data_IF_663700968521
#
_entry.id   IF_663700968521
#
_cell.length_a   1.000
_cell.length_b   1.000
_cell.length_c   1.000
_cell.angle_alpha   90.00
_cell.angle_beta   90.00
_cell.angle_gamma   90.00
#
_symmetry.space_group_name_H-M   'P 1'
#
loop_
_entity.id
_entity.type
_entity.pdbx_description
1 polymer ?
#
# COMPACT_ATOMS: atom_id res chain seq x y z
N UNK A 1 -24.81 -0.13 15.41
CA UNK A 1 -24.13 0.00 14.43
C UNK A 1 -22.57 0.21 15.19
N UNK A 2 -21.67 -1.19 15.43
CA UNK A 2 -20.80 -0.92 15.81
C UNK A 2 -19.94 -0.63 14.73
N UNK A 3 -19.63 0.82 14.68
CA UNK A 3 -18.24 0.81 13.54
C UNK A 3 -16.61 -0.36 14.44
N UNK A 4 -16.37 -1.44 13.62
CA UNK A 4 -15.45 -1.79 13.52
C UNK A 4 -14.58 -0.52 13.12
N UNK A 5 -13.28 -0.04 13.90
CA UNK A 5 -12.27 0.52 13.10
C UNK A 5 -11.08 -0.59 13.21
N UNK A 6 -11.22 -1.11 11.91
CA UNK A 6 -10.41 -2.16 11.03
C UNK A 6 -8.62 -1.04 11.29
N UNK A 7 -7.98 -1.35 12.03
CA UNK A 7 -6.37 -0.90 12.01
C UNK A 7 -6.16 -0.97 10.55
N UNK A 8 -6.13 0.00 9.78
CA UNK A 8 -5.37 -0.07 8.30
C UNK A 8 -3.97 0.19 8.54
N UNK A 9 -3.04 -1.13 8.07
CA UNK A 9 -1.75 -1.06 8.10
C UNK A 9 -0.90 0.02 7.29
N UNK A 10 -1.97 0.26 6.89
CA UNK A 10 -1.51 1.36 5.00
C UNK A 10 -2.03 2.56 5.38
N UNK A 11 -1.13 3.26 5.00
CA UNK A 11 -1.30 4.90 4.94
C UNK A 11 -0.74 5.54 3.82
N UNK A 12 -1.40 6.52 3.14
CA UNK A 12 -1.15 7.72 2.05
C UNK A 12 -0.37 8.66 2.83
N UNK A 13 0.53 9.16 1.87
CA UNK A 13 1.56 10.48 2.77
C UNK A 13 2.48 11.22 1.47
N UNK A 14 3.23 12.29 1.38
CA UNK A 14 3.30 12.73 0.42
C UNK A 14 2.58 13.23 -1.02
N UNK A 15 1.15 13.13 -0.84
CA UNK A 15 0.19 13.36 -1.56
C UNK A 15 0.51 14.94 -2.37
N UNK A 16 -0.01 14.95 -4.02
CA UNK A 16 -0.25 15.99 -4.24
C UNK A 16 -0.79 15.97 -5.83
N UNK A 17 -1.37 16.71 -6.05
CA UNK A 17 -2.35 17.01 -7.05
C UNK A 17 -1.71 18.38 -8.34
N UNK A 18 -1.79 18.28 -9.23
CA UNK A 18 -1.69 19.36 -10.36
C UNK A 18 -2.79 20.92 -9.41
N UNK A 19 -2.93 21.50 -9.18
CA UNK A 19 -3.48 22.43 -8.74
C UNK A 19 -4.05 23.17 -9.92
N UNK A 20 -4.04 23.64 -11.09
CA UNK A 20 -4.12 24.14 -12.69
C UNK A 20 -5.15 23.31 -13.31
N UNK A 21 -5.17 22.12 -12.93
CA UNK A 21 -6.10 20.39 -13.69
C UNK A 21 -7.42 20.71 -12.96
N UNK A 22 -8.06 21.54 -14.29
CA UNK A 22 -9.52 21.09 -13.62
C UNK A 22 -9.81 19.72 -14.64
N UNK A 23 -9.31 19.21 -15.00
CA UNK A 23 -10.28 17.68 -15.66
C UNK A 23 -10.17 16.84 -15.16
N UNK A 24 -11.68 15.97 -14.84
CA UNK A 24 -11.96 14.55 -14.83
C UNK A 24 -11.45 13.51 -15.60
N UNK A 25 -11.13 12.45 -15.51
CA UNK A 25 -10.54 10.77 -16.31
C UNK A 25 -11.46 9.89 -15.74
N UNK A 26 -11.86 9.33 -16.71
CA UNK A 26 -13.02 8.13 -16.92
C UNK A 26 -12.73 6.85 -17.02
N UNK A 27 -11.46 6.80 -18.03
CA UNK A 27 -10.92 5.64 -19.00
C UNK A 27 -9.68 5.18 -18.57
N UNK A 28 -9.18 4.53 -17.42
CA UNK A 28 -7.88 4.46 -16.69
C UNK A 28 -7.03 3.13 -16.98
N UNK A 29 -5.95 3.52 -17.75
CA UNK A 29 -4.70 2.06 -17.84
C UNK A 29 -4.41 2.33 -16.33
N UNK A 30 -4.01 1.21 -15.79
CA UNK A 30 -3.58 1.03 -14.76
C UNK A 30 -2.19 -0.21 -15.34
N UNK A 31 -1.12 0.13 -14.31
CA UNK A 31 0.24 -0.48 -14.71
C UNK A 31 1.05 -0.31 -13.41
N UNK A 32 1.06 -1.29 -13.27
CA UNK A 32 1.72 -1.72 -11.88
C UNK A 32 3.02 -2.78 -12.26
N UNK A 33 4.26 -1.84 -11.92
CA UNK A 33 5.53 -2.16 -11.83
C UNK A 33 6.07 -3.00 -10.98
N UNK A 34 6.22 -4.76 -11.47
CA UNK A 34 6.83 -5.50 -10.21
C UNK A 34 7.51 -6.35 -10.79
N UNK A 35 7.90 -7.36 -9.95
CA UNK A 35 9.56 -8.08 -10.18
C UNK A 35 8.90 -9.21 -10.54
N UNK A 36 7.56 -9.61 -10.09
CA UNK A 36 6.58 -11.14 -10.53
C UNK A 36 5.57 -10.26 -11.52
N UNK A 37 5.68 -11.34 -12.60
CA UNK A 37 3.90 -11.34 -13.60
C UNK A 37 2.54 -11.53 -12.60
N UNK A 38 2.91 -12.79 -11.84
CA UNK A 38 1.88 -12.85 -10.63
C UNK A 38 1.17 -11.76 -9.70
N UNK A 39 2.24 -10.98 -9.32
CA UNK A 39 2.12 -9.96 -8.25
C UNK A 39 1.24 -8.66 -9.04
N UNK A 40 2.07 -7.89 -10.31
CA UNK A 40 1.44 -7.01 -11.20
C UNK A 40 -0.14 -7.78 -11.70
N UNK A 41 -0.16 -9.02 -12.03
CA UNK A 41 -1.33 -9.31 -12.08
C UNK A 41 -2.72 -9.28 -11.56
N UNK A 42 -2.03 -9.69 -10.26
CA UNK A 42 -3.13 -9.62 -8.80
C UNK A 42 -3.10 -7.80 -8.47
N UNK A 43 -1.94 -7.47 -8.51
CA UNK A 43 -2.29 -5.55 -7.90
C UNK A 43 -3.61 -5.25 -9.32
N UNK A 44 -3.38 -5.32 -10.18
CA UNK A 44 -3.66 -4.43 -11.89
C UNK A 44 -5.22 -4.97 -11.97
N UNK A 45 -5.30 -6.57 -11.71
CA UNK A 45 -6.58 -6.69 -11.37
C UNK A 45 -7.25 -6.09 -10.38
N UNK A 46 -7.14 -6.14 -9.21
CA UNK A 46 -7.80 -5.78 -8.00
C UNK A 46 -7.95 -4.40 -8.05
N UNK A 47 -7.51 -3.94 -8.73
CA UNK A 47 -7.25 -2.21 -8.71
C UNK A 47 -8.15 -2.09 -10.02
N UNK A 48 -8.97 -2.94 -10.99
CA UNK A 48 -9.48 -2.70 -12.05
C UNK A 48 -10.77 -3.04 -11.71
N UNK A 49 -11.28 -4.11 -10.87
CA UNK A 49 -12.24 -4.32 -9.88
C UNK A 49 -12.67 -3.50 -9.35
N UNK A 50 -11.90 -3.06 -8.04
CA UNK A 50 -12.17 -1.86 -7.82
C UNK A 50 -12.40 -0.55 -7.88
N UNK A 51 -11.88 0.25 -8.83
CA UNK A 51 -12.17 1.07 -10.00
C UNK A 51 -14.33 0.59 -10.50
N UNK A 52 -13.99 -0.60 -11.23
CA UNK A 52 -15.59 -1.05 -12.02
C UNK A 52 -16.82 -0.74 -10.55
N UNK A 53 -16.30 -1.56 -9.05
CA UNK A 53 -17.59 -1.44 -8.78
C UNK A 53 -17.73 0.30 -7.97
N UNK A 54 -17.46 1.15 -8.59
CA UNK A 54 -17.36 2.47 -8.23
C UNK A 54 -17.94 3.10 -9.62
N UNK A 55 -18.32 2.35 -10.91
CA UNK A 55 -18.48 3.05 -12.10
C UNK A 55 -17.70 3.58 -12.83
N UNK A 56 -16.43 3.62 -12.27
CA UNK A 56 -15.06 3.95 -13.10
C UNK A 56 -14.69 3.02 -14.39
N UNK A 57 -14.12 3.16 -15.57
CA UNK A 57 -13.77 2.36 -16.46
C UNK A 57 -12.54 2.10 -15.94
N UNK A 58 -11.62 1.54 -16.15
CA UNK A 58 -10.70 1.03 -16.29
C UNK A 58 -10.23 -0.22 -16.81
N UNK A 59 -8.37 -0.23 -17.21
CA UNK A 59 -8.07 -1.72 -18.10
C UNK A 59 -6.90 -1.75 -17.19
N UNK A 60 -6.64 -3.07 -16.79
CA UNK A 60 -5.38 -3.57 -16.49
C UNK A 60 -4.32 -3.80 -17.53
N UNK A 61 -3.07 -3.14 -17.78
CA UNK A 61 -1.78 -3.32 -18.61
C UNK A 61 -1.57 -4.88 -19.53
N UNK A 62 -1.61 -5.78 -18.23
CA UNK A 62 -1.26 -6.69 -18.94
C UNK A 62 -2.04 -7.62 -19.59
N UNK A 63 -3.50 -7.17 -19.65
CA UNK A 63 -3.85 -7.78 -20.87
C UNK A 63 -3.39 -6.96 -22.41
N UNK A 64 -3.09 -6.24 -22.20
CA UNK A 64 -2.61 -5.66 -23.64
C UNK A 64 -0.55 -5.66 -23.64
N UNK A 65 -0.11 -4.89 -22.81
CA UNK A 65 1.56 -5.48 -22.64
C UNK A 65 1.86 -6.78 -21.71
N UNK A 66 2.45 -7.55 -22.44
CA UNK A 66 3.02 -9.01 -21.64
C UNK A 66 4.50 -8.27 -21.01
N UNK A 67 4.37 -9.24 -19.51
CA UNK A 67 5.31 -8.84 -18.98
C UNK A 67 6.63 -8.83 -19.33
N UNK A 68 7.35 -9.66 -20.12
CA UNK A 68 8.29 -9.27 -21.03
C UNK A 68 9.10 -7.87 -21.15
N UNK A 69 7.96 -7.72 -22.28
CA UNK A 69 7.98 -6.24 -22.88
C UNK A 69 7.71 -5.48 -21.32
N UNK A 70 6.85 -5.31 -20.64
CA UNK A 70 7.00 -4.24 -19.63
C UNK A 70 8.58 -4.09 -19.09
N UNK A 71 9.20 -5.31 -18.94
CA UNK A 71 10.41 -5.48 -18.48
C UNK A 71 11.73 -4.60 -19.32
N UNK A 72 11.37 -4.73 -20.78
CA UNK A 72 12.10 -4.38 -21.77
C UNK A 72 12.25 -2.83 -22.18
N UNK A 73 11.08 -2.44 -21.83
CA UNK A 73 10.21 -1.26 -22.10
C UNK A 73 11.04 0.11 -20.57
N UNK A 74 11.50 -0.80 -19.49
CA UNK A 74 12.52 0.06 -18.95
C UNK A 74 13.27 0.39 -18.95
N UNK A 75 14.25 -0.04 -20.28
CA UNK A 75 15.42 0.38 -20.93
C UNK A 75 15.63 0.87 -22.14
N UNK A 76 14.35 1.70 -22.65
CA UNK A 76 14.33 2.59 -23.34
C UNK A 76 13.09 3.77 -23.33
N UNK A 77 12.90 5.08 -23.12
CA UNK A 77 12.02 6.12 -23.24
C UNK A 77 10.93 5.88 -24.14
N UNK A 78 11.55 6.28 -25.31
CA UNK A 78 11.25 5.92 -26.82
C UNK A 78 10.39 4.87 -26.87
N UNK A 79 10.76 3.34 -26.48
CA UNK A 79 10.29 2.13 -26.90
C UNK A 79 8.76 2.49 -26.21
N UNK A 80 8.67 2.62 -24.54
CA UNK A 80 7.73 2.81 -23.93
C UNK A 80 6.59 3.62 -24.53
N UNK A 81 7.14 4.72 -24.94
CA UNK A 81 5.79 5.74 -25.51
C UNK A 81 5.05 4.89 -26.95
N UNK A 82 5.86 4.50 -27.55
CA UNK A 82 5.12 4.05 -28.16
C UNK A 82 4.29 2.61 -28.24
N UNK A 83 5.02 1.75 -27.19
CA UNK A 83 3.83 0.94 -26.85
C UNK A 83 2.97 1.28 -25.81
N UNK A 84 2.62 1.95 -25.02
CA UNK A 84 1.46 2.68 -24.43
C UNK A 84 0.90 3.64 -25.64
N UNK A 85 1.04 4.06 -26.66
CA UNK A 85 0.87 4.54 -27.62
C UNK A 85 -0.12 3.54 -28.37
N UNK A 86 0.65 2.61 -28.79
CA UNK A 86 0.02 0.98 -29.34
C UNK A 86 -1.09 0.59 -28.83
N UNK A 87 -0.42 0.28 -27.14
CA UNK A 87 -1.56 -0.16 -26.82
C UNK A 87 -3.16 0.42 -26.73
N UNK A 88 -3.06 1.92 -26.67
CA UNK A 88 -4.07 2.87 -26.55
C UNK A 88 -5.01 2.87 -27.35
N UNK A 89 -4.16 3.24 -28.04
CA UNK A 89 -4.70 3.50 -29.76
C UNK A 89 -6.01 2.80 -29.91
N UNK A 90 -6.98 3.88 -30.13
CA UNK A 90 -8.54 3.23 -30.83
C UNK A 90 -9.50 3.06 -29.19
N UNK A 91 -8.95 3.02 -27.47
CA UNK A 91 -9.46 3.28 -26.54
C UNK A 91 -9.82 4.50 -26.09
N UNK A 92 -10.42 4.93 -25.74
CA UNK A 92 -10.83 5.81 -24.63
C UNK A 92 -9.97 6.04 -23.63
N UNK A 93 -9.35 5.68 -23.70
CA UNK A 93 -8.44 5.92 -22.20
C UNK A 93 -8.07 7.19 -22.16
N UNK A 94 -7.39 7.57 -21.14
CA UNK A 94 -7.77 9.61 -21.15
C UNK A 94 -6.67 9.69 -20.23
N UNK A 95 -6.34 8.41 -19.05
CA UNK A 95 -5.07 8.58 -17.91
C UNK A 95 -4.86 7.27 -17.72
N UNK A 96 -3.43 7.90 -17.48
CA UNK A 96 -2.54 6.12 -17.02
C UNK A 96 -1.55 6.61 -15.57
N UNK A 97 -2.13 5.47 -14.73
CA UNK A 97 -1.77 4.79 -13.47
C UNK A 97 -0.95 4.11 -13.36
N UNK A 98 0.37 4.30 -12.73
CA UNK A 98 1.75 3.96 -12.84
C UNK A 98 1.90 3.54 -11.08
N UNK A 99 1.77 2.09 -11.03
CA UNK A 99 2.49 2.19 -9.37
C UNK A 99 3.91 1.51 -9.39
N UNK A 100 4.81 1.63 -8.96
CA UNK A 100 6.20 0.62 -8.14
C UNK A 100 6.00 0.66 -7.05
N UNK A 101 6.91 -0.61 -6.30
CA UNK A 101 8.12 -0.29 -5.52
C UNK A 101 8.87 0.52 -5.34
N UNK A 102 8.99 1.18 -4.11
CA UNK A 102 10.68 2.54 -3.88
C UNK A 102 11.18 1.79 -2.72
N UNK A 103 11.10 1.09 -1.76
CA UNK A 103 10.99 0.83 -0.75
C UNK A 103 11.41 -0.42 -0.29
N UNK A 104 11.87 -1.56 0.54
CA UNK A 104 11.49 -2.49 1.61
C UNK A 104 11.71 -1.89 2.83
N UNK A 105 11.20 -1.18 3.63
CA UNK A 105 11.98 -1.02 5.17
C UNK A 105 11.99 -1.92 6.22
N UNK A 106 13.00 -2.44 7.11
CA UNK A 106 12.53 -3.70 7.44
C UNK A 106 13.27 -3.04 8.90
N UNK A 107 12.81 -4.14 10.00
CA UNK A 107 12.96 -3.46 11.40
C UNK A 107 12.77 -4.53 12.09
N UNK A 108 14.05 -4.80 13.50
CA UNK A 108 14.51 -5.81 14.20
C UNK A 108 13.17 -5.26 15.35
N UNK A 109 12.48 -5.75 15.78
CA UNK A 109 11.14 -5.35 16.49
C UNK A 109 11.58 -6.55 17.79
N UNK A 110 12.00 -6.02 19.07
CA UNK A 110 12.37 -6.77 20.51
C UNK A 110 11.20 -7.26 20.80
N UNK A 111 10.52 -8.29 21.03
CA UNK A 111 9.17 -8.95 21.19
C UNK A 111 9.80 -9.68 23.01
N UNK A 112 9.77 -8.87 24.16
CA UNK A 112 9.62 -9.60 25.43
C UNK A 112 8.53 -11.00 25.40
N UNK A 113 9.58 -12.18 26.08
CA UNK A 113 8.95 -13.52 26.25
C UNK A 113 7.78 -13.27 27.09
N UNK A 114 7.71 -12.54 27.97
CA UNK A 114 6.58 -12.41 28.81
C UNK A 114 5.93 -11.00 28.69
N UNK A 115 4.66 -11.05 28.49
CA UNK A 115 3.85 -9.40 28.78
C UNK A 115 4.05 -9.04 30.39
N UNK A 116 5.05 -7.91 30.16
CA UNK A 116 5.06 -7.20 31.16
C UNK A 116 3.84 -6.44 31.52
N UNK A 117 3.21 -6.76 32.97
CA UNK A 117 1.81 -6.56 33.38
C UNK A 117 2.65 -5.46 34.62
N UNK A 118 2.42 -3.91 34.25
CA UNK A 118 2.67 -3.16 35.35
C UNK A 118 1.57 -3.18 36.51
N UNK A 119 1.99 -2.53 37.88
CA UNK A 119 1.47 -2.87 38.91
C UNK A 119 0.46 -1.67 38.94
N UNK A 120 0.69 -0.17 38.24
CA UNK A 120 -0.06 0.72 38.16
C UNK A 120 -1.59 -0.04 37.03
N UNK A 121 -3.15 0.56 37.40
CA UNK A 121 -4.20 0.11 36.74
C UNK A 121 -4.43 -0.81 36.09
N UNK A 122 -4.19 -2.06 37.00
CA UNK A 122 -4.75 -3.54 36.84
C UNK A 122 -5.98 -3.57 37.47
N UNK A 123 -7.25 -3.99 37.55
CA UNK A 123 -8.12 -4.48 38.39
C UNK A 123 -7.42 -6.00 38.91
N UNK A 124 -6.62 -6.73 38.57
CA UNK A 124 -5.92 -7.48 39.42
C UNK A 124 -5.05 -7.39 39.98
N UNK A 125 -4.42 -6.66 41.20
CA UNK A 125 -3.94 -6.66 42.43
C UNK A 125 -3.92 -8.11 43.21
N UNK A 126 -3.73 -9.02 42.31
CA UNK A 126 -3.12 -10.23 43.01
C UNK A 126 -1.88 -10.12 43.90
N UNK A 127 -2.36 -9.85 45.38
CA UNK A 127 -1.12 -9.49 46.28
C UNK A 127 -0.33 -10.35 46.25
N UNK A 128 -0.12 -11.37 45.29
CA UNK A 128 0.98 -12.65 44.90
C UNK A 128 2.19 -11.70 44.51
N UNK A 129 2.19 -10.94 43.57
CA UNK A 129 3.31 -10.29 43.20
C UNK A 129 4.01 -8.94 43.62
N UNK A 130 3.08 -8.27 44.11
CA UNK A 130 3.23 -6.68 44.61
C UNK A 130 3.45 -6.69 45.84
N UNK A 131 2.87 -7.54 46.78
CA UNK A 131 2.23 -7.37 48.24
C UNK A 131 3.64 -7.37 49.19
N UNK A 132 4.75 -7.86 48.23
CA UNK A 132 5.89 -7.36 48.91
C UNK A 132 7.31 -7.43 48.16
N UNK A 133 8.42 -6.88 48.45
CA UNK A 133 9.11 -6.66 48.34
C UNK A 133 9.89 -7.91 47.25
N UNK A 134 10.29 -9.01 47.95
CA UNK A 134 10.44 -10.48 47.79
C UNK A 134 9.86 -10.78 46.55
N UNK A 135 8.19 -10.97 46.41
CA UNK A 135 7.60 -11.22 45.21
C UNK A 135 7.53 -10.83 43.97
N UNK A 136 8.06 -9.04 44.08
CA UNK A 136 8.08 -8.39 43.01
C UNK A 136 9.49 -8.70 42.50
N UNK A 137 10.65 -8.71 43.35
CA UNK A 137 11.91 -9.03 42.98
C UNK A 137 11.84 -10.02 42.04
N UNK A 138 11.63 -11.06 42.45
CA UNK A 138 11.51 -12.61 42.32
C UNK A 138 10.80 -12.63 40.38
N UNK A 139 9.64 -11.82 40.88
CA UNK A 139 8.88 -11.58 39.48
C UNK A 139 9.55 -10.81 38.46
N UNK A 140 10.16 -9.65 38.30
CA UNK A 140 10.84 -9.01 37.61
C UNK A 140 12.17 -9.67 37.69
N UNK A 141 12.62 -10.31 38.04
CA UNK A 141 14.28 -11.28 37.51
C UNK A 141 13.72 -12.79 36.91
N UNK A 142 12.70 -12.88 36.96
CA UNK A 142 12.24 -13.82 36.19
C UNK A 142 11.98 -13.14 34.75
N UNK A 143 10.84 -12.10 34.45
CA UNK A 143 11.40 -11.28 33.24
C UNK A 143 11.92 -10.74 32.75
N UNK A 144 13.35 -10.61 33.21
CA UNK A 144 14.17 -10.02 33.08
C UNK A 144 15.15 -10.67 32.13
N UNK A 145 15.37 -12.30 33.14
CA UNK A 145 15.85 -13.54 32.30
C UNK A 145 15.40 -13.98 31.27
N UNK A 146 14.32 -14.22 31.51
CA UNK A 146 13.42 -14.89 30.01
C UNK A 146 14.36 -13.72 28.60
N UNK A 147 14.91 -14.59 27.91
CA UNK A 147 15.09 -14.05 26.77
C UNK A 147 13.80 -13.51 25.47
N UNK A 148 13.85 -12.12 25.46
CA UNK A 148 12.62 -11.84 24.12
C UNK A 148 13.35 -12.48 22.93
N UNK A 149 12.65 -12.38 22.07
CA UNK A 149 12.95 -12.76 20.34
C UNK A 149 12.43 -11.34 19.54
N UNK A 150 13.77 -11.12 18.93
CA UNK A 150 13.57 -10.40 17.79
C UNK A 150 12.74 -10.98 16.38
N UNK A 151 11.78 -10.01 15.70
CA UNK A 151 10.95 -10.24 14.73
C UNK A 151 11.16 -9.09 14.13
N UNK A 152 11.43 -9.65 12.04
CA UNK A 152 11.63 -8.60 11.55
C UNK A 152 10.14 -7.90 10.88
N UNK A 153 9.79 -6.87 10.91
CA UNK A 153 8.78 -6.15 10.59
C UNK A 153 9.37 -5.79 8.82
N UNK A 154 8.49 -5.97 7.63
CA UNK A 154 9.06 -5.33 6.78
C UNK A 154 7.25 -3.93 6.54
N UNK A 155 7.96 -2.98 6.11
CA UNK A 155 7.14 -1.90 5.52
C UNK A 155 7.65 -1.61 4.30
N UNK A 156 6.33 -1.93 2.99
CA UNK A 156 6.63 -1.70 2.03
C UNK A 156 6.14 -0.18 1.48
N UNK A 157 6.46 0.42 0.98
CA UNK A 157 6.76 1.81 0.43
C UNK A 157 6.24 2.05 -0.88
N UNK A 158 5.42 1.98 -1.59
CA UNK A 158 5.14 2.17 -3.19
C UNK A 158 4.63 3.88 -3.13
N UNK A 159 5.15 4.30 -4.86
CA UNK A 159 4.78 5.81 -5.71
C UNK A 159 4.23 5.04 -6.06
N UNK A 160 2.90 6.19 -6.13
CA UNK A 160 1.84 5.96 -7.42
C UNK A 160 2.08 7.42 -8.42
N UNK A 161 1.53 7.35 -9.75
CA UNK A 161 1.59 8.50 -10.19
C UNK A 161 0.47 7.74 -11.51
N UNK A 162 -0.66 9.44 -11.56
CA UNK A 162 -1.24 9.35 -12.63
C UNK A 162 -0.99 11.01 -13.67
N UNK A 163 -0.86 10.09 -14.86
CA UNK A 163 -0.37 10.79 -16.10
C UNK A 163 -1.88 10.90 -16.92
N UNK A 164 -1.96 12.38 -17.37
CA UNK A 164 -3.18 12.64 -18.42
C UNK A 164 -2.34 11.81 -19.85
N UNK A 165 -2.88 11.37 -20.51
CA UNK A 165 -2.48 10.67 -21.84
C UNK A 165 -2.22 11.47 -22.81
N UNK A 166 -3.16 12.39 -22.92
CA UNK A 166 -2.59 13.54 -23.71
C UNK A 166 -1.69 14.64 -23.88
N UNK A 167 -1.48 15.44 -22.51
CA UNK A 167 -0.54 15.86 -22.28
C UNK A 167 1.02 14.94 -21.94
N UNK A 168 0.70 13.95 -21.39
CA UNK A 168 1.64 13.06 -20.88
C UNK A 168 2.17 13.66 -19.54
N UNK A 169 1.67 14.97 -19.15
CA UNK A 169 2.04 15.39 -17.86
C UNK A 169 1.47 14.38 -16.70
N UNK A 170 2.24 14.88 -15.28
CA UNK A 170 2.06 14.01 -13.69
C UNK A 170 0.64 15.36 -13.44
N UNK A 171 -0.45 14.23 -13.50
CA UNK A 171 -1.95 14.85 -12.84
C UNK A 171 -1.64 15.08 -11.25
N UNK A 172 -1.62 13.47 -10.91
CA UNK A 172 -1.70 13.39 -9.26
C UNK A 172 -0.30 12.32 -9.05
N UNK A 173 -0.01 12.58 -7.73
CA UNK A 173 0.93 11.43 -7.33
C UNK A 173 1.17 11.02 -6.02
N UNK A 174 1.12 9.86 -5.31
CA UNK A 174 1.34 9.46 -3.88
C UNK A 174 2.00 8.90 -3.63
N UNK A 175 2.87 8.33 -2.51
CA UNK A 175 3.35 7.37 -1.98
C UNK A 175 2.72 6.90 -0.42
N UNK A 176 2.59 5.44 -0.59
CA UNK A 176 1.99 4.77 0.82
C UNK A 176 2.91 3.93 1.04
N UNK A 177 2.77 3.77 2.38
CA UNK A 177 3.40 2.92 3.29
C UNK A 177 2.19 2.04 3.87
N UNK A 178 2.62 0.62 3.95
CA UNK A 178 2.20 -0.29 4.38
C UNK A 178 2.96 -0.98 4.92
N UNK A 179 2.67 -1.61 6.78
CA UNK A 179 3.25 -1.62 7.72
C UNK A 179 3.20 -3.34 8.21
N UNK A 180 3.91 -4.18 7.94
CA UNK A 180 4.07 -5.75 8.36
C UNK A 180 2.01 -6.11 8.23
N UNK A 181 1.70 -6.19 6.87
CA UNK A 181 0.75 -6.39 5.98
C UNK A 181 0.43 -8.22 6.32
N UNK A 182 -0.54 -8.42 6.65
CA UNK A 182 -1.13 -10.04 6.79
C UNK A 182 -0.91 -10.53 5.76
N UNK A 183 -1.02 -10.35 4.65
CA UNK A 183 -1.29 -10.66 3.53
C UNK A 183 -0.74 -10.20 2.40
N UNK A 184 -0.14 -10.06 1.06
CA UNK A 184 -0.13 -9.37 0.09
C UNK A 184 -1.10 -8.92 -0.86
N UNK A 185 -2.19 -9.27 -0.65
CA UNK A 185 -3.78 -9.99 -1.04
C UNK A 185 -4.26 -8.20 -0.53
N UNK A 186 -4.20 -8.48 1.40
CA UNK A 186 -4.93 -7.36 1.94
C UNK A 186 -4.03 -5.76 1.75
N UNK A 187 -2.46 -5.86 1.70
CA UNK A 187 -2.17 -4.92 1.57
C UNK A 187 -2.40 -3.94 0.13
N UNK A 188 -2.56 -5.27 -1.32
CA UNK A 188 -3.23 -4.59 -2.27
C UNK A 188 -4.47 -3.94 -2.15
N UNK A 189 -5.55 -4.62 -1.23
CA UNK A 189 -6.69 -4.12 -1.23
C UNK A 189 -6.87 -3.08 -0.60
N UNK A 190 -5.71 -2.63 0.73
CA UNK A 190 -5.96 -1.14 1.39
C UNK A 190 -5.80 -0.52 0.60
N UNK A 191 -4.20 -0.52 0.04
CA UNK A 191 -3.86 0.74 -0.97
C UNK A 191 -4.50 1.17 -1.94
N UNK A 192 -5.06 0.17 -2.91
CA UNK A 192 -6.08 0.37 -4.10
C UNK A 192 -7.88 1.35 -3.74
N UNK A 193 -8.10 0.99 -2.48
CA UNK A 193 -8.94 1.51 -1.71
C UNK A 193 -8.85 3.03 -1.64
N UNK A 194 -7.48 2.94 -0.49
CA UNK A 194 -7.07 4.36 -0.58
C UNK A 194 -6.85 5.32 -1.64
N UNK A 195 -6.10 5.03 -2.39
CA UNK A 195 -5.76 5.43 -3.81
C UNK A 195 -7.17 6.38 -4.50
N UNK A 196 -7.97 5.34 -4.83
CA UNK A 196 -9.28 5.22 -5.35
C UNK A 196 -10.17 6.16 -4.26
N UNK A 197 -9.94 5.84 -3.29
CA UNK A 197 -10.69 7.09 -2.33
C UNK A 197 -10.34 9.16 -2.95
N UNK A 198 -8.85 8.92 -2.43
CA UNK A 198 -8.32 10.23 -2.06
C UNK A 198 -8.55 10.63 -3.78
N UNK A 199 -8.39 10.22 -5.23
CA UNK A 199 -8.45 10.13 -6.13
C UNK A 199 -9.96 10.58 -6.57
N UNK A 200 -10.68 10.18 -5.82
CA UNK A 200 -12.60 10.26 -6.25
C UNK A 200 -12.92 11.80 -5.00
N UNK A 201 -12.07 12.07 -3.97
CA UNK A 201 -12.30 12.92 -3.27
C UNK A 201 -11.95 14.20 -3.75
N UNK A 202 -10.80 14.25 -4.78
CA UNK A 202 -9.90 15.18 -5.19
C UNK A 202 -10.96 15.62 -6.51
N UNK A 203 -11.84 15.09 -7.13
CA UNK A 203 -12.66 14.77 -8.36
C UNK A 203 -12.04 14.98 -9.33
N UNK A 204 -10.96 14.03 -9.24
CA UNK A 204 -9.66 13.66 -10.36
C UNK A 204 -10.14 12.32 -11.07
N UNK A 205 -11.05 11.42 -10.74
CA UNK A 205 -11.62 10.64 -11.95
C UNK A 205 -13.26 10.49 -10.90
N UNK A 206 -14.47 10.44 -11.91
CA UNK A 206 -15.71 9.42 -11.42
C UNK A 206 -15.95 8.55 -12.55
#
# INVERSE_FOLDING_TARGET
MLYISACSNTKLYQTWSDPDSSKSYNDIMIIGIAESEQLRRAYETYFADRMSERGIQSLASYKLIDHKTEQELGKDKNSFRTIIESAIAGSDIDAVLITHLVAIEDEDIYRPSMDYQPAYGSTYYTATYYGDMHGYHGYVTTYVQQPGYFTQEYTYVLETNLYDVKTEELVWTTRSKTLAPESMDDAIEELTGMIIDDLVSRDIIQ
#
